data_IF_021814163117
#
_entry.id   IF_021814163117
#
_cell.length_a   1.000
_cell.length_b   1.000
_cell.length_c   1.000
_cell.angle_alpha   90.00
_cell.angle_beta   90.00
_cell.angle_gamma   90.00
#
_symmetry.space_group_name_H-M   'P 1'
#
loop_
_entity.id
_entity.type
_entity.pdbx_description
1 polymer ?
#
# COMPACT_ATOMS: atom_id res chain seq x y z
N UNK A 1 19.71 -1.01 14.36
CA UNK A 1 18.90 -2.07 13.87
C UNK A 1 17.70 -1.13 13.09
N UNK A 2 17.53 -0.47 12.70
CA UNK A 2 16.84 1.13 12.73
C UNK A 2 16.36 1.02 10.84
N UNK A 3 17.50 0.82 9.96
CA UNK A 3 17.83 1.11 8.17
C UNK A 3 16.45 0.03 7.49
N UNK A 4 16.22 -0.88 7.71
CA UNK A 4 15.26 -2.01 7.19
C UNK A 4 13.98 -1.22 7.11
N UNK A 5 13.53 -0.61 7.57
CA UNK A 5 11.99 0.57 8.07
C UNK A 5 11.47 0.73 7.37
N UNK A 6 12.87 1.64 6.66
CA UNK A 6 13.05 3.04 5.88
C UNK A 6 12.57 2.67 4.57
N UNK A 7 13.23 1.80 3.95
CA UNK A 7 13.41 1.28 2.56
C UNK A 7 11.69 0.52 2.26
N UNK A 8 11.32 0.24 3.14
CA UNK A 8 9.59 -0.52 3.37
C UNK A 8 8.58 0.53 3.06
N UNK A 9 9.11 1.24 4.07
CA UNK A 9 8.46 2.85 3.97
C UNK A 9 8.13 3.68 2.78
N UNK A 10 9.66 3.62 1.86
CA UNK A 10 10.11 3.91 1.03
C UNK A 10 9.29 3.54 -0.11
N UNK A 11 9.28 2.69 -0.26
CA UNK A 11 7.87 1.39 -1.45
C UNK A 11 6.56 1.79 -1.17
N UNK A 12 6.22 1.36 0.35
CA UNK A 12 4.84 1.54 0.26
C UNK A 12 4.61 3.25 -0.05
N UNK A 13 5.40 4.09 0.23
CA UNK A 13 4.66 5.57 -0.22
C UNK A 13 4.60 5.77 -1.62
N UNK A 14 5.51 4.74 -2.38
CA UNK A 14 5.46 5.28 -3.91
C UNK A 14 4.55 4.69 -4.38
N UNK A 15 4.01 3.45 -3.69
CA UNK A 15 2.71 2.80 -4.68
C UNK A 15 1.24 3.51 -4.27
N UNK A 16 1.57 3.89 -3.01
CA UNK A 16 0.28 4.97 -2.27
C UNK A 16 0.26 6.12 -3.41
N UNK A 17 1.68 6.73 -3.93
CA UNK A 17 1.72 8.01 -4.31
C UNK A 17 1.14 7.82 -6.12
N UNK A 18 1.97 6.32 -6.34
CA UNK A 18 1.29 6.34 -7.91
C UNK A 18 -0.42 6.09 -7.47
N UNK A 19 -0.81 5.17 -6.61
CA UNK A 19 -1.77 4.65 -6.52
C UNK A 19 -3.30 6.17 -6.80
N UNK A 20 -2.42 7.36 -5.79
CA UNK A 20 -3.14 8.49 -5.82
C UNK A 20 -3.11 9.15 -7.07
N UNK A 21 -2.16 9.37 -8.27
CA UNK A 21 -1.69 9.63 -9.29
C UNK A 21 -2.69 9.81 -10.34
N UNK A 22 -2.56 7.89 -9.97
CA UNK A 22 -3.63 7.21 -11.32
C UNK A 22 -5.20 7.46 -10.77
N UNK A 23 -5.69 7.61 -9.80
CA UNK A 23 -6.59 7.69 -9.07
C UNK A 23 -7.24 6.57 -9.20
N UNK A 24 -6.38 5.47 -9.15
CA UNK A 24 -6.86 3.84 -9.63
C UNK A 24 -5.57 3.09 -9.09
N UNK A 25 -6.02 1.80 -8.17
CA UNK A 25 -4.70 0.96 -7.56
C UNK A 25 -5.12 -0.63 -8.67
N UNK A 26 -4.16 -0.99 -9.21
CA UNK A 26 -4.66 -2.23 -9.48
C UNK A 26 -4.28 -3.16 -8.44
N UNK A 27 -4.20 -4.58 -9.07
CA UNK A 27 -4.28 -5.82 -7.80
C UNK A 27 -2.79 -5.83 -7.76
N UNK A 28 -1.62 -5.60 -8.75
CA UNK A 28 -0.23 -5.98 -8.98
C UNK A 28 0.42 -5.17 -7.55
N UNK A 29 -0.32 -3.19 -7.71
CA UNK A 29 0.39 -2.38 -6.43
C UNK A 29 -0.32 -2.88 -5.39
N UNK A 30 -1.49 -3.38 -4.83
CA UNK A 30 -2.04 -3.77 -3.55
C UNK A 30 -1.36 -4.81 -3.33
N UNK A 31 -1.06 -5.86 -4.08
CA UNK A 31 -0.16 -7.03 -3.55
C UNK A 31 1.64 -6.26 -3.24
N UNK A 32 2.35 -5.52 -3.87
CA UNK A 32 3.17 -5.14 -3.93
C UNK A 32 3.46 -3.95 -2.67
N UNK A 33 1.93 -3.79 -1.96
CA UNK A 33 1.94 -2.88 -0.71
C UNK A 33 1.82 -3.93 0.43
N UNK A 34 0.84 -4.89 0.17
CA UNK A 34 1.05 -6.56 1.37
C UNK A 34 2.28 -6.88 1.29
N UNK A 35 3.00 -6.74 0.08
CA UNK A 35 4.67 -7.43 -0.23
C UNK A 35 5.74 -6.88 0.84
N UNK A 36 5.05 -5.32 0.59
CA UNK A 36 6.37 -4.35 1.26
C UNK A 36 6.07 -4.62 2.60
N UNK A 37 4.46 -4.37 3.09
CA UNK A 37 4.01 -4.82 4.79
C UNK A 37 4.53 -6.31 5.71
N UNK A 38 4.43 -7.03 4.33
CA UNK A 38 4.98 -8.22 5.38
C UNK A 38 6.07 -8.47 5.22
N UNK A 39 7.04 -8.04 4.22
CA UNK A 39 8.66 -8.17 3.76
C UNK A 39 9.63 -8.38 4.94
N UNK A 40 9.44 -7.47 6.04
CA UNK A 40 9.96 -8.21 7.10
C UNK A 40 9.80 -9.46 8.02
N UNK A 41 8.34 -9.63 7.62
CA UNK A 41 8.11 -10.80 8.28
C UNK A 41 6.54 -10.83 9.35
N UNK A 42 6.69 -9.27 9.55
CA UNK A 42 5.56 -8.63 11.01
C UNK A 42 5.12 -7.48 10.06
N UNK A 43 4.31 -7.44 10.66
CA UNK A 43 2.65 -6.65 9.71
C UNK A 43 2.82 -5.61 11.37
N UNK A 44 3.46 -4.74 11.52
CA UNK A 44 3.11 -3.76 12.98
C UNK A 44 1.66 -3.43 12.61
N UNK A 45 1.09 -2.86 14.01
CA UNK A 45 0.14 -1.84 13.84
C UNK A 45 -0.03 -0.43 12.67
N UNK A 46 1.13 -0.19 12.85
CA UNK A 46 1.36 1.37 11.72
C UNK A 46 1.02 1.00 10.53
N UNK A 47 1.84 -0.27 10.20
CA UNK A 47 1.44 -0.81 8.29
C UNK A 47 -0.30 -1.51 8.44
N UNK A 48 -0.80 -2.09 9.30
CA UNK A 48 -2.43 -2.55 9.37
C UNK A 48 -2.91 -1.01 9.65
N UNK A 49 -2.33 -0.17 10.14
CA UNK A 49 -3.53 1.24 10.17
C UNK A 49 -3.25 1.81 8.28
N UNK A 50 -2.17 1.59 7.89
CA UNK A 50 -2.06 2.05 6.26
C UNK A 50 -2.65 1.77 5.32
N UNK A 51 -2.79 0.30 5.42
CA UNK A 51 -3.34 -0.83 4.93
C UNK A 51 -5.05 -0.56 4.90
N UNK A 52 -5.52 -0.03 6.62
CA UNK A 52 -7.34 -0.21 6.55
C UNK A 52 -7.23 1.36 5.82
N UNK A 53 -6.39 2.32 5.90
CA UNK A 53 -6.88 3.54 5.53
C UNK A 53 -6.30 3.28 3.84
N UNK A 54 -6.01 2.59 3.12
CA UNK A 54 -5.78 2.35 1.30
C UNK A 54 -7.32 1.87 1.25
N UNK A 55 -7.71 0.76 2.17
CA UNK A 55 -9.05 0.13 2.06
C UNK A 55 -9.89 1.44 2.00
N UNK A 56 -9.95 1.92 3.09
CA UNK A 56 -10.94 2.92 2.91
C UNK A 56 -11.16 4.22 1.91
N UNK A 57 -9.94 4.19 1.07
CA UNK A 57 -9.93 5.39 0.30
C UNK A 57 -10.56 4.32 -0.74
N UNK A 58 -10.30 3.00 -0.97
CA UNK A 58 -10.91 2.47 -2.51
C UNK A 58 -12.49 2.43 -1.83
N UNK A 59 -13.06 2.08 -0.77
CA UNK A 59 -14.35 2.01 -0.61
C UNK A 59 -15.39 3.81 -0.29
N UNK A 60 -14.45 4.33 -0.05
CA UNK A 60 -14.94 6.05 -0.39
C UNK A 60 -15.16 6.07 -2.00
N UNK A 61 -14.16 5.62 -2.62
CA UNK A 61 -14.39 6.19 -4.13
C UNK A 61 -13.35 6.87 -4.69
N UNK A 62 -12.15 7.33 -3.75
CA UNK A 62 -11.25 8.33 -3.80
C UNK A 62 -10.20 7.77 -4.69
N UNK A 63 -10.21 6.16 -4.50
CA UNK A 63 -9.07 5.23 -5.29
C UNK A 63 -10.17 4.07 -5.82
N UNK A 64 -10.21 4.24 -7.40
CA UNK A 64 -10.96 2.62 -7.67
C UNK A 64 -10.07 1.45 -7.44
N UNK A 65 -10.39 0.25 -7.51
CA UNK A 65 -10.05 -0.57 -7.64
C UNK A 65 -9.77 -1.12 -9.04
N UNK A 66 -9.21 -0.86 -9.67
CA UNK A 66 -8.98 -1.12 -11.25
C UNK A 66 -8.51 -3.44 -11.40
N UNK A 67 -9.43 -4.29 -11.63
CA UNK A 67 -9.13 -5.65 -11.74
C UNK A 67 -9.08 -4.90 -13.24
N UNK A 68 -7.86 -5.74 -13.89
CA UNK A 68 -7.57 -5.91 -15.56
C UNK A 68 -8.45 -7.15 -15.68
N UNK A 69 -9.43 -7.24 -16.81
CA UNK A 69 -9.97 -8.44 -17.08
C UNK A 69 -9.11 -8.83 -17.89
#
# INVERSE_FOLDING_TARGET
MEHKKLEEWHKLREIIDKAIEDHTITREDYDRIINAATADGVIDNYEQSLLAELHDMIHDGSIKFRQKK
#
